data_IF_793349853182
#
_entry.id   IF_793349853182
#
_cell.length_a   1.000
_cell.length_b   1.000
_cell.length_c   1.000
_cell.angle_alpha   90.00
_cell.angle_beta   90.00
_cell.angle_gamma   90.00
#
_symmetry.space_group_name_H-M   'P 1'
#
loop_
_entity.id
_entity.type
_entity.pdbx_description
1 polymer ?
#
# COMPACT_ATOMS: atom_id res chain seq x y z
N UNK A 1 28.63 26.33 -0.90
CA UNK A 1 27.35 25.54 0.02
C UNK A 1 26.91 24.96 -1.24
N UNK A 2 27.00 24.23 -1.70
CA UNK A 2 26.65 23.44 -3.60
C UNK A 2 25.74 22.20 -2.87
N UNK A 3 24.42 22.43 -2.55
CA UNK A 3 23.36 21.03 -3.01
C UNK A 3 23.22 20.56 -4.04
N UNK A 4 24.52 19.43 -4.44
CA UNK A 4 24.23 18.61 -5.95
C UNK A 4 23.24 18.72 -6.13
N UNK A 5 22.94 19.77 -7.47
CA UNK A 5 21.37 19.46 -8.47
C UNK A 5 20.52 17.93 -8.88
N UNK A 6 21.50 16.82 -8.73
CA UNK A 6 21.75 15.68 -8.92
C UNK A 6 20.68 15.07 -7.55
N UNK A 7 21.30 14.90 -6.54
CA UNK A 7 20.86 14.78 -5.08
C UNK A 7 19.53 15.00 -4.94
N UNK A 8 19.48 16.55 -5.21
CA UNK A 8 18.10 17.01 -5.26
C UNK A 8 17.33 16.42 -6.06
N UNK A 9 17.68 16.12 -7.69
CA UNK A 9 16.59 15.78 -8.39
C UNK A 9 15.93 14.32 -8.08
N UNK A 10 16.86 13.35 -7.85
CA UNK A 10 16.70 12.33 -7.25
C UNK A 10 15.77 12.38 -5.81
N UNK A 11 16.10 13.43 -4.59
CA UNK A 11 14.85 13.22 -3.31
C UNK A 11 13.78 13.84 -4.16
N UNK A 12 13.21 14.97 -4.64
CA UNK A 12 12.34 15.22 -5.26
C UNK A 12 11.44 14.11 -6.27
N UNK A 13 11.95 12.97 -6.76
CA UNK A 13 11.23 11.82 -6.96
C UNK A 13 10.36 10.92 -6.07
N UNK A 14 11.17 10.61 -4.88
CA UNK A 14 10.96 10.23 -3.88
C UNK A 14 9.98 11.09 -2.51
N UNK A 15 10.04 12.03 -2.65
CA UNK A 15 9.24 13.39 -1.71
C UNK A 15 8.11 13.38 -2.22
N UNK A 16 7.36 13.29 -3.61
CA UNK A 16 6.27 13.51 -4.32
C UNK A 16 5.36 12.25 -3.81
N UNK A 17 5.62 11.09 -3.38
CA UNK A 17 4.63 9.99 -3.25
C UNK A 17 4.24 9.69 -1.72
N UNK A 18 5.47 10.25 -1.18
CA UNK A 18 5.18 10.53 0.48
C UNK A 18 4.38 11.39 0.53
N UNK A 19 4.59 12.71 0.00
CA UNK A 19 3.77 13.69 0.47
C UNK A 19 2.08 13.55 0.12
N UNK A 20 1.77 13.08 -0.84
CA UNK A 20 0.64 12.41 -1.58
C UNK A 20 -0.01 11.03 -0.73
N UNK A 21 0.66 10.18 -0.15
CA UNK A 21 0.98 9.61 1.11
C UNK A 21 0.35 9.87 2.07
N UNK A 22 0.87 10.82 3.20
CA UNK A 22 0.43 11.93 3.92
C UNK A 22 -0.59 12.34 3.72
N UNK A 23 -1.01 13.33 2.56
CA UNK A 23 -2.18 14.10 2.45
C UNK A 23 -3.56 12.82 2.55
N UNK A 24 -3.55 11.79 1.71
CA UNK A 24 -4.17 10.46 1.83
C UNK A 24 -4.75 10.28 2.93
N UNK A 25 -3.62 9.69 3.97
CA UNK A 25 -4.43 9.03 4.96
C UNK A 25 -4.43 10.53 6.23
N UNK A 26 -4.32 11.64 5.92
CA UNK A 26 -4.72 12.71 6.53
C UNK A 26 -6.35 12.80 6.78
N UNK A 27 -6.50 12.83 5.37
CA UNK A 27 -8.34 13.17 4.67
C UNK A 27 -8.66 11.70 5.23
N UNK A 28 -8.42 10.49 4.93
CA UNK A 28 -9.01 9.28 5.39
C UNK A 28 -9.43 9.20 7.17
N UNK A 29 -8.04 9.95 8.26
CA UNK A 29 -8.16 9.57 9.50
C UNK A 29 -9.30 11.11 9.48
N UNK A 30 -9.16 11.84 9.42
CA UNK A 30 -10.43 13.07 9.21
C UNK A 30 -11.29 12.44 8.78
N UNK A 31 -12.16 11.89 7.64
CA UNK A 31 -13.23 11.24 7.77
C UNK A 31 -13.67 10.39 8.65
N UNK A 32 -12.82 9.25 9.48
CA UNK A 32 -13.27 8.57 10.49
C UNK A 32 -13.45 9.15 11.67
N UNK A 33 -12.59 10.62 12.06
CA UNK A 33 -12.67 10.88 13.06
C UNK A 33 -13.86 11.77 13.28
N UNK A 34 -14.53 12.63 11.80
CA UNK A 34 -15.55 13.51 12.32
C UNK A 34 -16.75 12.56 11.99
N UNK A 35 -16.35 10.84 12.01
CA UNK A 35 -18.18 10.36 12.43
C UNK A 35 -18.36 9.86 11.31
N UNK A 36 -17.76 9.99 10.05
CA UNK A 36 -17.91 9.13 8.64
C UNK A 36 -17.10 8.02 8.32
N UNK A 37 -16.77 7.76 7.40
CA UNK A 37 -15.99 6.76 6.95
C UNK A 37 -16.09 5.01 7.20
N UNK A 38 -17.38 4.53 7.77
CA UNK A 38 -17.46 3.83 8.38
C UNK A 38 -19.19 3.03 8.13
N UNK A 39 -19.10 1.54 8.12
CA UNK A 39 -20.70 1.37 8.06
C UNK A 39 -20.56 0.08 8.74
N UNK A 40 -21.84 -0.42 8.83
CA UNK A 40 -21.86 -1.66 9.54
C UNK A 40 -21.81 -2.68 9.18
N UNK A 41 -20.99 -3.73 9.26
CA UNK A 41 -20.64 -5.00 9.05
C UNK A 41 -21.95 -5.90 8.92
N UNK A 42 -22.31 -6.89 8.50
CA UNK A 42 -23.15 -7.97 8.15
C UNK A 42 -23.00 -8.26 9.85
N UNK A 43 -21.88 -8.51 10.44
CA UNK A 43 -21.81 -9.21 11.54
C UNK A 43 -21.98 -8.24 12.97
N UNK A 44 -22.72 -6.80 12.52
CA UNK A 44 -23.16 -5.79 13.13
C UNK A 44 -21.92 -5.09 14.04
N UNK A 45 -20.82 -5.44 13.65
CA UNK A 45 -19.70 -4.28 13.73
C UNK A 45 -19.32 -3.09 12.89
N UNK A 46 -18.95 -2.01 13.75
CA UNK A 46 -18.34 -0.70 13.25
C UNK A 46 -17.44 -1.19 12.53
N UNK A 47 -16.98 -1.28 10.84
CA UNK A 47 -15.40 -1.27 10.02
C UNK A 47 -15.66 0.00 8.61
N UNK A 48 -14.44 0.58 9.14
CA UNK A 48 -13.88 1.61 8.60
C UNK A 48 -13.66 1.20 7.04
N UNK A 49 -14.28 1.67 6.20
CA UNK A 49 -14.23 1.31 4.76
C UNK A 49 -13.28 2.58 4.78
N UNK A 50 -13.26 3.86 5.02
CA UNK A 50 -12.18 4.68 5.01
C UNK A 50 -11.04 4.44 4.77
N UNK A 51 -10.63 3.25 5.36
CA UNK A 51 -9.16 2.38 5.73
C UNK A 51 -8.82 1.72 4.01
N UNK A 52 -9.50 1.40 3.97
CA UNK A 52 -9.33 0.39 2.83
C UNK A 52 -9.40 1.08 1.49
N UNK A 53 -9.45 2.14 1.38
CA UNK A 53 -9.56 3.23 0.47
C UNK A 53 -8.49 3.98 0.77
N UNK A 54 -8.29 4.21 1.89
CA UNK A 54 -6.41 4.81 2.47
C UNK A 54 -5.45 3.55 1.62
N UNK A 55 -5.52 2.60 2.37
CA UNK A 55 -4.81 1.77 1.67
C UNK A 55 -4.43 1.17 0.22
N UNK A 56 -5.87 1.25 -0.21
CA UNK A 56 -5.78 1.00 -1.74
C UNK A 56 -5.03 1.69 -2.87
N UNK A 57 -4.42 2.94 -1.60
CA UNK A 57 -3.81 4.01 -2.68
C UNK A 57 -2.32 4.20 -2.38
N UNK A 58 -2.47 4.17 -0.47
CA UNK A 58 -1.36 4.47 -0.18
C UNK A 58 0.07 3.61 0.04
N UNK A 59 -0.50 2.30 0.19
CA UNK A 59 0.57 1.07 0.28
C UNK A 59 1.15 1.02 -1.42
N UNK A 60 -0.23 1.15 -2.51
CA UNK A 60 0.65 1.22 -3.81
C UNK A 60 1.87 2.53 -3.89
N UNK A 61 1.41 3.58 -3.39
CA UNK A 61 2.56 4.74 -3.01
C UNK A 61 4.18 4.54 -2.59
N UNK A 62 3.47 3.93 -1.53
CA UNK A 62 4.68 3.49 -0.73
C UNK A 62 6.09 2.37 -1.49
N UNK A 63 4.76 1.12 -1.87
CA UNK A 63 5.93 0.44 -2.95
C UNK A 63 6.53 1.34 -4.26
N UNK A 64 6.09 2.18 -4.88
CA UNK A 64 6.40 3.10 -5.47
C UNK A 64 7.75 3.69 -4.98
N UNK A 65 7.93 4.18 -4.09
CA UNK A 65 8.98 4.91 -3.52
C UNK A 65 9.97 3.98 -3.23
N UNK A 66 9.88 2.66 -2.49
CA UNK A 66 10.68 1.86 -2.30
C UNK A 66 11.50 1.32 -4.04
N UNK A 67 10.38 1.27 -4.73
CA UNK A 67 11.08 0.50 -6.27
C UNK A 67 12.02 1.63 -6.84
N UNK A 68 11.69 2.54 -6.79
CA UNK A 68 12.79 4.13 -7.03
C UNK A 68 13.65 4.04 -6.34
N UNK A 69 13.83 3.79 -5.00
CA UNK A 69 15.20 3.60 -4.17
C UNK A 69 15.61 2.35 -4.37
N UNK A 70 15.18 0.93 -4.87
CA UNK A 70 16.11 -0.22 -5.29
C UNK A 70 16.30 0.08 -6.21
N UNK A 71 16.31 0.75 -7.49
CA UNK A 71 16.24 0.69 -8.91
C UNK A 71 15.93 -0.24 -9.51
N UNK A 72 14.81 -0.93 -9.24
CA UNK A 72 14.45 -1.41 -9.68
C UNK A 72 13.25 -1.40 -11.46
N UNK A 73 12.99 -2.46 -12.31
CA UNK A 73 11.85 -1.92 -13.47
C UNK A 73 10.59 -1.31 -13.06
N UNK A 74 10.04 -0.68 -13.81
CA UNK A 74 8.65 -0.12 -13.85
C UNK A 74 7.36 -1.11 -14.24
N UNK A 75 8.00 -2.16 -14.32
CA UNK A 75 7.07 -3.30 -14.55
C UNK A 75 6.96 -4.14 -13.42
N UNK A 76 8.47 -4.55 -12.20
CA UNK A 76 8.24 -4.58 -11.45
C UNK A 76 7.52 -4.29 -10.31
N UNK A 77 7.86 -2.81 -10.26
CA UNK A 77 7.26 -2.19 -9.22
C UNK A 77 5.25 -1.96 -9.75
N UNK A 78 4.89 -1.86 -11.08
CA UNK A 78 3.61 -2.03 -11.25
C UNK A 78 2.98 -3.51 -11.02
N UNK A 79 3.37 -4.66 -10.90
CA UNK A 79 3.03 -5.63 -10.64
C UNK A 79 2.92 -6.16 -9.52
N UNK A 80 4.35 -4.98 -8.32
CA UNK A 80 4.02 -5.60 -6.76
C UNK A 80 3.03 -4.28 -6.32
N UNK A 81 2.40 -3.28 -6.95
CA UNK A 81 1.35 -2.23 -6.77
C UNK A 81 0.18 -2.88 -6.85
N UNK A 82 -0.04 -3.96 -8.05
CA UNK A 82 -1.25 -4.75 -8.42
C UNK A 82 -1.74 -5.98 -7.24
N UNK A 83 -0.47 -6.52 -6.94
CA UNK A 83 -0.40 -7.40 -6.13
C UNK A 83 -0.91 -6.91 -4.69
N UNK A 84 -0.51 -5.23 -4.49
CA UNK A 84 -0.59 -4.84 -3.20
C UNK A 84 -2.46 -4.34 -3.14
N UNK A 85 -2.68 -3.70 -4.28
CA UNK A 85 -4.25 -3.67 -4.45
C UNK A 85 -5.36 -4.65 -4.20
N UNK A 86 -4.90 -6.08 -4.89
CA UNK A 86 -5.56 -7.59 -4.59
C UNK A 86 -5.34 -7.81 -3.55
N UNK A 87 -4.18 -7.49 -2.09
CA UNK A 87 -3.97 -7.85 -0.94
C UNK A 87 -5.34 -7.09 -0.28
N UNK A 88 -4.88 -5.70 -0.41
CA UNK A 88 -6.31 -4.57 0.25
C UNK A 88 -7.61 -5.17 0.10
N UNK A 89 -7.71 -5.79 -1.40
CA UNK A 89 -9.51 -5.81 -2.02
C UNK A 89 -9.81 -6.84 -0.64
N UNK A 90 -8.71 -7.99 -1.21
CA UNK A 90 -9.36 -9.23 -0.72
C UNK A 90 -9.25 -9.41 0.76
N UNK A 91 -8.64 -8.26 1.89
CA UNK A 91 -8.86 -8.05 3.05
C UNK A 91 -10.06 -7.05 3.26
N UNK A 92 -10.71 -6.25 2.32
CA UNK A 92 -12.07 -5.35 2.10
C UNK A 92 -12.73 -6.65 2.39
N UNK A 93 -12.73 -7.26 1.32
CA UNK A 93 -14.08 -7.99 1.41
C UNK A 93 -13.93 -9.05 2.32
N UNK A 94 -12.90 -10.04 2.82
CA UNK A 94 -12.75 -10.41 4.25
C UNK A 94 -13.61 -9.63 5.71
N UNK A 95 -13.20 -8.82 5.40
CA UNK A 95 -13.83 -7.68 6.71
C UNK A 95 -15.16 -7.57 6.39
N UNK A 96 -16.01 -7.52 5.22
CA UNK A 96 -17.22 -7.50 4.95
C UNK A 96 -17.66 -9.10 4.93
N UNK A 97 -17.20 -9.48 5.04
CA UNK A 97 -17.69 -11.44 5.33
C UNK A 97 -17.74 -11.71 6.42
N UNK A 98 -19.23 -12.32 6.70
CA UNK A 98 -19.27 -13.41 7.76
C UNK A 98 -19.38 -14.43 7.54
N UNK A 99 -19.30 -15.50 8.66
CA UNK A 99 -19.22 -16.67 8.99
C UNK A 99 -17.41 -17.05 8.44
N UNK A 100 -17.31 -18.37 8.06
CA UNK A 100 -16.23 -18.82 7.78
C UNK A 100 -14.83 -18.57 6.29
N UNK A 101 -15.82 -17.71 5.51
CA UNK A 101 -15.32 -17.46 4.28
C UNK A 101 -14.56 -16.75 4.27
N UNK A 102 -14.72 -15.52 5.41
CA UNK A 102 -13.75 -14.64 5.62
C UNK A 102 -12.24 -14.92 5.72
N UNK A 103 -12.10 -16.37 6.03
CA UNK A 103 -10.68 -17.12 6.24
C UNK A 103 -10.20 -17.23 4.65
N UNK A 104 -11.22 -17.34 3.75
CA UNK A 104 -10.56 -17.52 2.53
C UNK A 104 -10.32 -16.84 1.85
N UNK A 105 -10.95 -15.24 1.91
CA UNK A 105 -10.14 -14.13 1.47
C UNK A 105 -9.58 -13.50 2.23
N UNK A 106 -9.06 -14.00 3.70
CA UNK A 106 -7.90 -13.41 4.14
C UNK A 106 -6.66 -14.39 3.89
N UNK A 107 -6.69 -15.63 3.31
CA UNK A 107 -5.91 -16.61 2.96
C UNK A 107 -5.72 -15.77 1.55
N UNK A 108 -6.44 -15.63 0.62
CA UNK A 108 -5.85 -15.00 -1.01
C UNK A 108 -5.32 -13.76 -0.44
N UNK A 109 -5.99 -12.99 0.73
CA UNK A 109 -5.03 -12.12 0.87
C UNK A 109 -3.21 -11.73 1.64
N UNK A 110 -3.66 -12.90 1.90
CA UNK A 110 -1.95 -13.60 2.71
C UNK A 110 -1.04 -14.23 1.21
N UNK A 111 -2.37 -14.45 -0.21
CA UNK A 111 -1.08 -15.09 -0.97
C UNK A 111 0.04 -14.11 -1.72
N UNK A 112 -1.10 -13.03 -2.08
CA UNK A 112 -0.53 -11.81 -2.42
C UNK A 112 0.97 -10.86 -1.33
N UNK A 113 0.01 -10.74 0.13
CA UNK A 113 1.33 -10.42 0.91
C UNK A 113 2.43 -11.04 1.04
N UNK A 114 2.43 -12.67 0.74
CA UNK A 114 3.62 -13.40 0.55
C UNK A 114 4.66 -12.97 -0.13
N UNK A 115 3.72 -12.91 -1.75
CA UNK A 115 4.13 -12.67 -3.16
C UNK A 115 5.23 -11.30 -2.86
N UNK A 116 4.37 -10.08 -2.08
CA UNK A 116 4.78 -8.95 -1.97
C UNK A 116 6.51 -8.70 -1.10
N UNK A 117 5.99 -9.54 -0.06
CA UNK A 117 7.48 -9.78 0.60
C UNK A 117 8.44 -10.22 0.07
N UNK A 118 7.82 -11.42 -0.68
CA UNK A 118 9.15 -12.33 -1.10
C UNK A 118 10.15 -11.17 -2.59
N UNK A 119 8.99 -10.29 -3.11
CA UNK A 119 9.95 -9.67 -3.94
C UNK A 119 10.65 -8.40 -3.45
N UNK A 120 10.39 -7.81 -2.28
CA UNK A 120 11.13 -6.63 -1.52
C UNK A 120 12.39 -7.35 -1.12
N UNK A 121 12.23 -8.26 0.03
CA UNK A 121 13.34 -9.02 0.94
C UNK A 121 14.23 -10.23 -0.12
N UNK A 122 14.15 -10.40 -1.42
CA UNK A 122 14.59 -11.18 -2.00
C UNK A 122 15.41 -10.14 -3.29
N UNK A 123 14.30 -10.09 -4.65
CA UNK A 123 14.59 -9.64 -5.49
C UNK A 123 14.96 -7.87 -5.45
N UNK A 124 13.73 -7.09 -4.75
CA UNK A 124 14.17 -5.92 -4.91
C UNK A 124 16.06 -5.51 -3.67
N UNK A 125 15.77 -6.29 -2.79
CA UNK A 125 17.29 -5.86 -2.24
C UNK A 125 18.22 -5.97 -2.31
N UNK A 126 18.29 -7.40 -3.71
CA UNK A 126 19.61 -7.78 -4.27
C UNK A 126 19.92 -6.60 -5.36
N UNK A 127 18.63 -6.32 -6.41
CA UNK A 127 18.42 -4.90 -6.95
C UNK A 127 19.43 -3.97 -6.04
N UNK A 128 19.07 -3.38 -5.06
CA UNK A 128 18.93 -2.64 -3.87
C UNK A 128 20.48 -2.13 -3.84
N UNK A 129 21.34 -3.47 -3.48
CA UNK A 129 22.70 -4.02 -3.54
C UNK A 129 23.73 -3.72 -4.69
N UNK A 130 23.01 -3.72 -5.83
CA UNK A 130 23.90 -3.98 -7.16
C UNK A 130 23.90 -2.22 -7.83
N UNK A 131 23.32 -1.43 -6.90
CA UNK A 131 23.37 -0.14 -7.23
C UNK A 131 24.20 0.64 -7.18
#
# INVERSE_FOLDING_TARGET
IGVNAGKSKAAGKVLYPATFTCGIAAIAYFAMASGGGWVIAPDCRQLFVARYLDWAITTPLILIDLGVVAGVSKWDILALCLSDVLMIACGAFGALTVGNVKWVWWFFGMCWFLHIIFALGKSWAEAAKSR
#
